data_IF_345080863391
#
_entry.id   IF_345080863391
#
_cell.length_a   1.000
_cell.length_b   1.000
_cell.length_c   1.000
_cell.angle_alpha   90.00
_cell.angle_beta   90.00
_cell.angle_gamma   90.00
#
_symmetry.space_group_name_H-M   'P 1'
#
loop_
_entity.id
_entity.type
_entity.pdbx_description
1 polymer ?
#
# COMPACT_ATOMS: atom_id res chain seq x y z
N UNK A 1 3.98 -23.43 -24.09
CA UNK A 1 4.34 -22.21 -23.68
C UNK A 1 5.90 -21.87 -23.54
N UNK A 2 6.75 -21.03 -24.07
CA UNK A 2 8.13 -20.77 -23.61
C UNK A 2 8.13 -19.93 -22.91
N UNK A 3 9.81 -19.64 -22.37
CA UNK A 3 9.88 -18.73 -21.08
C UNK A 3 9.51 -17.32 -21.57
N UNK A 4 9.67 -17.12 -22.69
CA UNK A 4 9.69 -15.93 -23.14
C UNK A 4 7.99 -15.23 -23.16
N UNK A 5 7.24 -16.30 -23.77
CA UNK A 5 5.93 -15.78 -23.41
C UNK A 5 4.96 -15.77 -22.07
N UNK A 6 5.66 -16.25 -20.99
CA UNK A 6 5.61 -16.26 -19.50
C UNK A 6 6.26 -14.84 -19.03
N UNK A 7 7.22 -14.55 -19.62
CA UNK A 7 7.59 -13.53 -19.00
C UNK A 7 7.22 -12.07 -19.22
N UNK A 8 6.11 -11.88 -20.99
CA UNK A 8 5.56 -10.96 -21.13
C UNK A 8 4.26 -10.98 -20.14
N UNK A 9 3.79 -11.79 -19.96
CA UNK A 9 2.10 -12.46 -19.32
C UNK A 9 3.02 -11.56 -17.99
N UNK A 10 4.23 -12.01 -17.14
CA UNK A 10 4.66 -11.49 -15.41
C UNK A 10 4.59 -10.08 -15.64
N UNK A 11 5.19 -9.52 -17.12
CA UNK A 11 5.78 -8.36 -17.61
C UNK A 11 4.38 -7.51 -17.09
N UNK A 12 3.44 -7.64 -17.84
CA UNK A 12 1.87 -6.90 -17.79
C UNK A 12 1.73 -6.94 -16.24
N UNK A 13 1.60 -8.09 -15.60
CA UNK A 13 1.29 -8.05 -14.11
C UNK A 13 1.84 -7.34 -12.90
N UNK A 14 3.17 -7.12 -13.67
CA UNK A 14 4.21 -6.27 -12.61
C UNK A 14 3.77 -4.80 -13.05
N UNK A 15 3.56 -4.70 -14.25
CA UNK A 15 3.32 -3.06 -14.68
C UNK A 15 2.26 -2.85 -13.88
N UNK A 16 0.80 -3.41 -13.91
CA UNK A 16 0.23 -3.19 -13.41
C UNK A 16 -0.02 -2.96 -11.77
N UNK A 17 0.57 -3.67 -11.06
CA UNK A 17 1.14 -3.61 -9.38
C UNK A 17 2.01 -2.15 -9.85
N UNK A 18 2.83 -2.08 -10.29
CA UNK A 18 3.60 -0.56 -10.06
C UNK A 18 2.77 0.82 -10.47
N UNK A 19 2.09 0.46 -11.20
CA UNK A 19 0.63 1.76 -11.97
C UNK A 19 0.37 2.05 -10.77
N UNK A 20 -0.51 0.69 -10.03
CA UNK A 20 -1.32 0.95 -8.69
C UNK A 20 -0.31 1.93 -7.79
N UNK A 21 0.86 1.51 -7.62
CA UNK A 21 1.64 2.12 -6.36
C UNK A 21 2.13 3.52 -6.89
N UNK A 22 2.02 3.86 -8.23
CA UNK A 22 2.70 4.97 -8.75
C UNK A 22 1.27 6.61 -8.49
N UNK A 23 1.35 6.32 -6.84
CA UNK A 23 0.85 7.63 -6.24
C UNK A 23 1.31 8.37 -5.38
N UNK A 24 2.33 9.47 -5.18
CA UNK A 24 2.73 9.57 -3.83
C UNK A 24 2.29 9.60 -2.50
N UNK A 25 1.08 9.94 -2.33
CA UNK A 25 0.19 9.73 -1.26
C UNK A 25 -0.59 8.31 -1.08
N UNK A 26 -0.39 7.51 -1.96
CA UNK A 26 -0.74 5.99 -1.71
C UNK A 26 0.30 5.47 -1.23
N UNK A 27 1.40 5.63 -1.75
CA UNK A 27 2.67 5.10 -1.41
C UNK A 27 3.05 5.59 -0.15
N UNK A 28 2.68 6.74 0.21
CA UNK A 28 3.17 7.17 1.60
C UNK A 28 2.59 6.47 3.00
N UNK A 29 0.98 6.15 2.09
CA UNK A 29 0.05 5.62 3.47
C UNK A 29 0.67 4.26 3.53
N UNK A 30 0.95 3.69 2.42
CA UNK A 30 1.40 2.50 2.38
C UNK A 30 2.57 1.80 2.76
N UNK A 31 3.74 3.04 2.89
CA UNK A 31 5.19 2.72 3.82
C UNK A 31 4.86 2.65 5.07
N UNK A 32 3.80 3.85 5.46
CA UNK A 32 3.45 3.97 7.05
C UNK A 32 3.17 2.34 8.01
N UNK A 33 2.09 1.95 6.29
CA UNK A 33 1.86 0.76 7.37
C UNK A 33 2.70 -0.39 6.84
N UNK A 34 3.72 -0.76 6.62
CA UNK A 34 4.78 -1.45 6.39
C UNK A 34 5.56 -1.24 8.04
N UNK A 35 6.03 -0.24 7.89
CA UNK A 35 6.46 -0.16 9.14
C UNK A 35 5.77 0.05 10.21
N UNK A 36 4.09 -0.01 10.38
CA UNK A 36 3.60 -0.01 11.94
C UNK A 36 2.09 0.06 11.27
N UNK A 37 1.72 -1.35 10.88
CA UNK A 37 1.02 -1.83 11.09
C UNK A 37 -0.35 -1.37 11.96
N UNK A 38 -1.55 -1.90 11.34
CA UNK A 38 -2.62 -1.50 12.61
C UNK A 38 -3.04 -0.09 13.08
N UNK A 39 -2.77 0.71 11.93
CA UNK A 39 -2.95 1.93 12.45
C UNK A 39 -4.35 2.60 11.91
N UNK A 40 -5.03 3.48 12.56
CA UNK A 40 -6.43 3.84 12.20
C UNK A 40 -6.58 5.01 11.43
N UNK A 41 -7.55 5.42 10.71
CA UNK A 41 -7.76 6.62 9.94
C UNK A 41 -7.28 7.71 10.30
N UNK A 42 -7.24 7.80 11.24
CA UNK A 42 -6.76 9.10 12.10
C UNK A 42 -5.08 9.63 12.32
N UNK A 43 -5.19 8.17 12.53
CA UNK A 43 -3.23 8.36 12.76
C UNK A 43 -3.15 8.39 11.14
N UNK A 44 -3.36 7.62 10.23
CA UNK A 44 -2.76 7.85 9.16
C UNK A 44 -2.68 8.84 8.66
N UNK A 45 -3.89 9.84 9.08
CA UNK A 45 -4.01 10.95 8.40
C UNK A 45 -2.88 12.10 8.80
N UNK A 46 -2.83 11.94 10.57
CA UNK A 46 -1.92 12.88 11.40
C UNK A 46 -0.35 12.34 10.79
N UNK A 47 -0.30 11.13 10.04
CA UNK A 47 1.67 11.02 9.99
C UNK A 47 1.74 11.45 8.56
N UNK A 48 0.85 11.06 7.93
CA UNK A 48 0.77 11.57 6.35
C UNK A 48 0.80 12.66 5.54
N UNK A 49 -0.16 13.78 6.82
CA UNK A 49 0.10 15.13 6.54
C UNK A 49 -1.20 15.27 5.72
N UNK A 50 -1.98 14.28 4.92
CA UNK A 50 -3.05 14.20 4.20
C UNK A 50 -4.30 14.66 5.23
N UNK A 51 -5.23 15.16 4.84
CA UNK A 51 -6.53 15.54 5.42
C UNK A 51 -7.32 14.25 5.56
N UNK A 52 -8.11 14.26 6.54
CA UNK A 52 -9.05 13.15 7.33
C UNK A 52 -9.67 12.70 5.65
N UNK A 53 -10.50 13.16 4.72
CA UNK A 53 -11.24 13.18 4.16
C UNK A 53 -10.14 12.74 3.17
N UNK A 54 -9.46 12.81 2.05
CA UNK A 54 -8.02 12.40 1.32
C UNK A 54 -7.27 10.90 2.04
N UNK A 55 -7.53 10.85 3.41
CA UNK A 55 -6.94 9.73 3.69
C UNK A 55 -7.99 8.62 3.87
N UNK A 56 -9.12 9.34 3.89
CA UNK A 56 -9.96 7.95 3.51
C UNK A 56 -10.45 7.67 2.26
N UNK A 57 -10.45 8.78 1.14
CA UNK A 57 -10.96 8.47 0.04
C UNK A 57 -9.51 7.32 0.07
N UNK A 58 -8.56 7.38 -0.30
CA UNK A 58 -7.30 6.79 -0.46
C UNK A 58 -8.05 5.41 -0.08
N UNK A 59 -8.01 5.47 1.25
CA UNK A 59 -7.84 3.85 2.24
C UNK A 59 -9.00 3.56 1.73
N UNK A 60 -10.52 4.20 0.91
CA UNK A 60 -11.20 3.10 0.84
C UNK A 60 -11.11 2.51 -0.58
N UNK A 61 -10.25 3.46 -1.39
CA UNK A 61 -10.23 2.60 -2.73
C UNK A 61 -9.11 1.47 -2.86
N UNK A 62 -8.00 1.79 -1.96
CA UNK A 62 -6.91 0.81 -1.59
C UNK A 62 -7.92 -0.54 -1.20
N UNK A 63 -8.97 -0.12 -0.35
CA UNK A 63 -9.22 -1.55 -0.04
C UNK A 63 -9.99 -2.08 -0.77
N UNK A 64 -11.02 -1.61 -1.95
CA UNK A 64 -11.36 -1.79 -2.97
C UNK A 64 -11.30 -2.92 -3.76
N UNK A 65 -9.52 -2.42 -4.14
CA UNK A 65 -8.35 -2.82 -4.72
C UNK A 65 -7.86 -3.92 -4.34
N UNK A 66 -8.17 -4.41 -3.21
CA UNK A 66 -7.41 -5.38 -2.33
C UNK A 66 -5.53 -5.15 -2.22
N UNK A 67 -5.49 -4.03 -1.95
CA UNK A 67 -3.75 -3.83 -1.79
C UNK A 67 -3.90 -3.94 -0.06
N UNK A 68 -5.19 -3.47 0.56
CA UNK A 68 -5.40 -3.21 2.32
C UNK A 68 -6.72 -3.63 2.52
N UNK A 69 -6.37 -4.25 3.83
CA UNK A 69 -7.67 -4.40 4.24
C UNK A 69 -7.71 -3.52 6.05
N UNK A 70 -9.35 -3.79 6.38
CA UNK A 70 -9.57 -3.09 7.77
C UNK A 70 -9.88 -3.91 8.67
N UNK A 71 -9.34 -3.95 9.51
CA UNK A 71 -9.82 -5.44 10.59
C UNK A 71 -11.03 -4.20 11.65
N UNK A 72 -11.97 -4.32 12.47
CA UNK A 72 -12.69 -3.83 12.90
C UNK A 72 -12.10 -4.40 14.50
N UNK A 73 -11.68 -3.22 15.60
CA UNK A 73 -11.68 -3.74 16.98
C UNK A 73 -12.07 -2.83 17.27
N UNK A 74 -13.17 -3.24 18.68
CA UNK A 74 -14.48 -1.83 19.20
C UNK A 74 -14.91 -0.73 18.24
N UNK A 75 -14.67 0.93 18.25
CA UNK A 75 -15.29 1.23 17.03
C UNK A 75 -13.92 1.95 16.40
N UNK A 76 -12.66 1.29 16.76
CA UNK A 76 -11.86 2.02 15.21
C UNK A 76 -12.00 0.51 14.31
N UNK A 77 -11.19 1.27 13.64
CA UNK A 77 -10.90 0.36 12.37
C UNK A 77 -8.79 0.26 11.83
N UNK A 78 -8.58 -0.96 12.34
CA UNK A 78 -6.89 -1.34 12.04
C UNK A 78 -6.40 -2.05 10.38
N UNK A 79 -5.84 -0.36 10.36
CA UNK A 79 -5.57 -1.09 8.65
C UNK A 79 -4.04 -1.62 8.55
N UNK A 80 -4.11 -2.87 7.58
CA UNK A 80 -3.16 -3.66 7.23
C UNK A 80 -2.96 -3.73 5.75
N UNK A 81 -2.05 -3.68 5.39
CA UNK A 81 -1.41 -4.23 3.85
C UNK A 81 -1.75 -5.94 3.60
N UNK A 82 -2.45 -5.82 3.04
CA UNK A 82 -2.89 -7.26 2.37
C UNK A 82 -2.44 -8.31 1.70
N UNK A 83 -1.80 -7.44 0.81
CA UNK A 83 -0.70 -8.26 -0.44
C UNK A 83 0.06 -8.39 0.16
N UNK A 84 0.76 -9.71 -0.29
CA UNK A 84 2.15 -9.78 -0.02
C UNK A 84 3.38 -9.04 -0.44
N UNK A 85 3.01 -9.14 -1.87
CA UNK A 85 3.60 -8.34 -2.95
C UNK A 85 3.67 -7.00 -2.81
N UNK A 86 2.47 -6.54 -2.63
CA UNK A 86 2.55 -4.59 -2.62
C UNK A 86 3.77 -4.72 -0.89
N UNK A 87 3.31 -5.66 0.08
CA UNK A 87 3.82 -5.29 0.60
C UNK A 87 5.92 -5.62 0.68
N UNK A 88 6.19 -6.70 -0.12
CA UNK A 88 7.69 -6.69 -0.40
C UNK A 88 7.92 -5.41 -1.49
N UNK A 89 7.29 -5.11 -1.90
CA UNK A 89 7.63 -4.23 -2.94
C UNK A 89 7.99 -2.74 -2.35
N UNK A 90 6.51 -2.45 -1.57
CA UNK A 90 6.87 -1.17 -1.15
C UNK A 90 8.00 -0.98 0.08
N UNK A 91 8.73 -2.27 0.91
CA UNK A 91 9.49 -2.38 1.79
C UNK A 91 11.00 -2.42 1.40
N UNK A 92 11.04 -2.68 0.04
CA UNK A 92 12.31 -2.88 -1.13
C UNK A 92 12.50 -1.25 -1.50
N UNK A 93 11.23 -0.07 -1.63
CA UNK A 93 11.42 1.17 -2.51
C UNK A 93 11.99 1.75 -0.85
N UNK A 94 11.41 1.26 0.24
CA UNK A 94 11.66 2.14 1.44
C UNK A 94 12.90 1.88 2.18
N UNK A 95 13.41 0.68 1.58
CA UNK A 95 15.14 0.34 2.14
C UNK A 95 15.95 1.24 1.23
N UNK A 96 15.42 1.98 -0.07
CA UNK A 96 16.09 2.01 -1.22
C UNK A 96 16.19 3.84 -1.09
N UNK A 97 15.11 4.53 -0.48
CA UNK A 97 14.68 5.50 -0.42
C UNK A 97 14.97 6.37 0.50
N UNK A 98 14.92 5.50 1.87
CA UNK A 98 14.67 6.08 3.61
C UNK A 98 15.84 4.82 4.30
N UNK A 99 17.20 4.20 3.94
CA UNK A 99 17.74 3.53 4.05
C UNK A 99 18.16 3.91 5.66
N UNK A 100 18.05 4.57 6.66
CA UNK A 100 18.68 4.71 8.27
C UNK A 100 16.94 4.56 8.55
N UNK A 101 16.08 3.92 8.42
CA UNK A 101 14.80 3.61 9.26
C UNK A 101 14.74 2.00 9.57
#
# INVERSE_FOLDING_TARGET
>A
MNEMSELQGQAENAAALLKTLSHPQRLLILCILTGSPGREAGELSRLSGLSASATSQHLSRMKSEGLIEGTRQARYIRYHIKNDAIFAVVQTLKNIYCPGE
#
